data_IF_503007819990
#
_entry.id   IF_503007819990
#
_cell.length_a   1.000
_cell.length_b   1.000
_cell.length_c   1.000
_cell.angle_alpha   90.00
_cell.angle_beta   90.00
_cell.angle_gamma   90.00
#
_symmetry.space_group_name_H-M   'P 1'
#
loop_
_entity.id
_entity.type
_entity.pdbx_description
1 polymer ?
#
# COMPACT_ATOMS: atom_id res chain seq x y z
N UNK A 1 0.43 4.97 -12.60
CA UNK A 1 0.84 5.18 -11.40
C UNK A 1 0.67 6.31 -10.41
N UNK A 2 0.69 6.47 -9.87
CA UNK A 2 0.15 7.59 -8.63
C UNK A 2 1.24 8.06 -8.10
N UNK A 3 2.27 9.08 -9.03
CA UNK A 3 3.06 9.93 -8.71
C UNK A 3 3.37 10.36 -6.86
N UNK A 4 2.39 10.94 -6.52
CA UNK A 4 2.09 11.30 -5.08
C UNK A 4 3.07 11.24 -3.85
N UNK A 5 3.34 9.74 -3.81
CA UNK A 5 4.02 9.06 -2.61
C UNK A 5 5.59 9.39 -2.97
N UNK A 6 5.84 8.97 -4.28
CA UNK A 6 7.85 9.79 -4.67
C UNK A 6 7.48 10.89 -4.67
N UNK A 7 6.61 11.65 -5.11
CA UNK A 7 7.25 13.22 -5.11
C UNK A 7 7.00 13.99 -3.93
N UNK A 8 6.02 13.31 -3.23
CA UNK A 8 5.60 13.62 -1.14
C UNK A 8 7.12 13.16 -0.66
N UNK A 9 7.85 12.35 -0.57
CA UNK A 9 8.79 12.02 -0.06
C UNK A 9 10.02 12.01 -0.47
N UNK A 10 10.35 12.71 -1.33
CA UNK A 10 11.31 13.71 -2.54
C UNK A 10 10.97 14.99 -2.25
N UNK A 11 10.35 15.33 -2.28
CA UNK A 11 10.18 17.06 -1.84
C UNK A 11 9.68 16.81 0.22
N UNK A 12 9.63 15.86 1.15
CA UNK A 12 10.37 16.04 2.38
C UNK A 12 11.50 16.16 2.46
N UNK A 13 12.37 14.94 1.82
CA UNK A 13 14.16 15.20 2.07
C UNK A 13 14.14 16.28 1.41
N UNK A 14 14.02 16.72 0.33
CA UNK A 14 14.33 18.30 -0.13
C UNK A 14 14.29 19.33 1.00
N UNK A 15 13.12 19.71 1.17
CA UNK A 15 12.74 20.26 2.52
C UNK A 15 13.81 20.43 3.74
N UNK A 16 13.94 19.70 4.57
CA UNK A 16 14.66 19.24 5.13
C UNK A 16 16.47 19.36 4.72
N UNK A 17 17.10 18.31 4.02
CA UNK A 17 18.34 19.02 3.34
C UNK A 17 18.26 20.29 2.73
N UNK A 18 17.14 21.00 2.23
CA UNK A 18 17.31 22.28 1.59
C UNK A 18 17.74 23.34 3.04
N UNK A 19 16.45 23.01 3.85
CA UNK A 19 16.62 24.15 4.62
C UNK A 19 17.92 23.94 5.66
N UNK A 20 18.48 23.01 5.45
CA UNK A 20 19.83 22.61 6.28
C UNK A 20 21.33 22.99 5.38
N UNK A 21 20.65 23.16 4.27
CA UNK A 21 21.94 24.12 3.18
C UNK A 21 21.47 25.71 3.44
N UNK A 22 20.27 26.33 3.49
CA UNK A 22 19.81 27.72 3.94
C UNK A 22 20.48 27.89 4.79
N UNK A 23 20.62 27.11 6.29
CA UNK A 23 21.42 27.45 7.39
C UNK A 23 22.83 27.48 7.38
N UNK A 24 23.40 27.25 6.49
CA UNK A 24 24.79 27.33 6.13
C UNK A 24 25.63 25.27 6.61
N UNK A 25 24.20 24.90 7.06
CA UNK A 25 25.24 23.15 6.84
C UNK A 25 25.21 22.36 6.22
N UNK A 26 26.67 21.83 5.87
CA UNK A 26 26.88 20.59 5.50
C UNK A 26 26.16 19.51 5.22
N UNK A 27 25.53 19.23 4.34
CA UNK A 27 24.59 17.77 4.20
C UNK A 27 25.23 16.81 4.58
N UNK A 28 26.42 16.27 4.06
CA UNK A 28 27.04 15.24 4.09
C UNK A 28 27.60 15.39 5.62
N UNK A 29 27.61 16.41 7.08
CA UNK A 29 27.59 16.13 8.36
C UNK A 29 26.49 15.40 8.60
N UNK A 30 25.65 15.14 8.22
CA UNK A 30 23.98 14.68 8.59
C UNK A 30 24.06 13.13 8.17
N UNK A 31 25.56 12.66 7.28
CA UNK A 31 25.34 11.18 6.60
C UNK A 31 26.75 10.39 7.40
N UNK A 32 26.38 10.45 8.62
CA UNK A 32 27.35 9.91 9.44
C UNK A 32 26.64 8.04 9.17
N UNK A 33 27.59 7.18 9.21
CA UNK A 33 27.75 5.48 9.06
C UNK A 33 26.74 4.99 10.13
N UNK A 34 27.77 5.46 11.37
CA UNK A 34 27.39 4.46 12.01
C UNK A 34 25.96 4.77 13.21
N UNK A 35 25.55 6.22 12.83
CA UNK A 35 24.21 6.29 13.59
C UNK A 35 22.81 5.97 12.25
N UNK A 36 23.47 6.09 11.23
CA UNK A 36 22.39 5.60 10.01
C UNK A 36 22.41 3.95 10.12
N UNK A 37 23.62 3.37 10.54
CA UNK A 37 23.43 1.61 10.50
C UNK A 37 22.51 1.68 11.82
N UNK A 38 23.21 1.95 12.96
CA UNK A 38 22.20 1.87 14.35
C UNK A 38 20.24 2.06 14.05
N UNK A 39 19.93 3.08 13.63
CA UNK A 39 18.45 3.40 13.15
C UNK A 39 18.07 2.41 12.05
N UNK A 40 18.46 1.96 10.73
CA UNK A 40 18.13 1.50 9.89
C UNK A 40 18.35 -0.18 10.30
N UNK A 41 19.37 -0.70 10.65
CA UNK A 41 19.51 -2.12 11.29
C UNK A 41 18.89 -2.42 12.42
N UNK A 42 18.97 -1.29 13.28
CA UNK A 42 18.01 -1.53 14.35
C UNK A 42 16.30 -1.84 14.45
N UNK A 43 16.18 -0.49 13.67
CA UNK A 43 14.41 -0.45 13.30
C UNK A 43 13.72 -2.02 12.38
N UNK A 44 15.02 -2.09 11.35
CA UNK A 44 14.09 -3.68 10.92
C UNK A 44 14.63 -4.47 11.58
N UNK A 45 15.59 -5.19 12.60
CA UNK A 45 15.80 -5.83 13.17
C UNK A 45 14.77 -5.85 14.59
N UNK A 46 14.25 -4.83 14.89
CA UNK A 46 13.01 -4.54 15.51
C UNK A 46 11.68 -4.69 15.35
N UNK A 47 11.33 -4.70 13.85
CA UNK A 47 10.22 -5.42 13.02
C UNK A 47 10.25 -6.59 12.68
N UNK A 48 11.54 -6.97 12.79
CA UNK A 48 11.83 -8.50 12.42
C UNK A 48 11.32 -9.39 14.00
N UNK A 49 11.72 -8.83 15.08
CA UNK A 49 11.02 -9.41 15.85
C UNK A 49 10.24 -9.76 16.39
N UNK A 50 9.30 -8.74 16.28
CA UNK A 50 7.99 -8.00 16.38
C UNK A 50 6.83 -9.21 15.29
N UNK A 51 7.74 -9.30 14.08
CA UNK A 51 7.12 -9.93 13.34
C UNK A 51 6.66 -11.35 12.84
N UNK A 52 6.80 -11.71 11.86
CA UNK A 52 7.04 -12.99 10.97
C UNK A 52 7.65 -13.14 9.93
N UNK A 53 8.36 -14.30 9.66
CA UNK A 53 9.80 -13.64 8.70
C UNK A 53 9.22 -13.61 7.34
N UNK A 54 8.01 -14.62 7.01
CA UNK A 54 7.36 -13.90 5.75
C UNK A 54 6.99 -12.61 5.90
N UNK A 55 6.90 -11.69 6.58
CA UNK A 55 6.18 -10.76 6.16
C UNK A 55 7.47 -9.39 6.31
N UNK A 56 8.61 -10.26 7.01
CA UNK A 56 10.06 -9.23 6.83
C UNK A 56 10.33 -9.79 5.49
N UNK A 57 10.55 -10.92 4.77
CA UNK A 57 11.36 -11.48 3.16
C UNK A 57 10.00 -10.32 2.38
N UNK A 58 8.81 -10.15 2.67
CA UNK A 58 8.01 -9.47 2.05
C UNK A 58 8.17 -8.25 1.61
N UNK A 59 9.25 -7.34 2.29
CA UNK A 59 9.47 -5.59 2.43
C UNK A 59 9.75 -5.25 1.04
N UNK A 60 10.51 -5.69 0.12
CA UNK A 60 11.07 -5.31 -1.17
C UNK A 60 9.77 -5.36 -2.48
N UNK A 61 9.10 -6.58 -1.37
CA UNK A 61 8.06 -6.74 -2.72
C UNK A 61 6.53 -5.46 -2.50
N UNK A 62 7.19 -5.60 -0.80
CA UNK A 62 5.38 -4.37 -0.71
C UNK A 62 5.85 -2.72 -1.20
N UNK A 63 7.26 -2.69 -0.62
CA UNK A 63 7.80 -0.83 -1.05
C UNK A 63 7.16 -0.91 -2.64
N UNK A 64 7.99 -2.20 -3.19
CA UNK A 64 7.15 -1.95 -5.14
C UNK A 64 5.85 -1.95 -4.95
N UNK A 65 5.06 -2.58 -4.49
CA UNK A 65 3.59 -2.54 -4.55
C UNK A 65 3.34 -1.27 -4.39
N UNK A 66 3.72 -0.22 -3.17
CA UNK A 66 3.59 0.78 -2.43
C UNK A 66 3.76 1.78 -4.14
N UNK A 67 4.67 1.54 -5.02
CA UNK A 67 5.03 2.53 -5.70
C UNK A 67 4.89 2.51 -7.13
N UNK A 68 4.31 1.32 -7.32
CA UNK A 68 4.28 0.44 -8.98
C UNK A 68 2.78 0.46 -9.26
N UNK A 69 1.50 0.36 -8.31
CA UNK A 69 0.08 0.12 -7.87
C UNK A 69 -0.33 1.00 -9.47
N UNK A 70 -1.25 0.30 -10.24
CA UNK A 70 -2.09 0.42 -11.26
C UNK A 70 -3.72 0.45 -10.90
N UNK A 71 -4.27 1.35 -10.47
CA UNK A 71 -5.47 1.47 -10.57
C UNK A 71 -5.99 1.34 -11.59
N UNK A 72 -6.99 0.31 -11.56
CA UNK A 72 -7.81 0.41 -12.85
C UNK A 72 -9.26 1.09 -13.13
N UNK A 73 -9.31 2.42 -13.57
CA UNK A 73 -10.73 3.19 -13.34
C UNK A 73 -11.63 2.21 -13.13
N UNK A 74 -12.07 2.27 -11.99
CA UNK A 74 -14.08 1.50 -11.88
C UNK A 74 -15.17 1.67 -13.05
N UNK A 75 -14.85 3.04 -13.70
CA UNK A 75 -15.79 2.69 -15.23
C UNK A 75 -15.74 1.81 -15.99
N UNK A 76 -14.25 1.25 -16.13
CA UNK A 76 -14.08 0.00 -17.52
C UNK A 76 -14.25 -1.27 -16.62
N UNK A 77 -14.29 -1.36 -14.90
CA UNK A 77 -14.87 -2.89 -14.60
C UNK A 77 -16.51 -2.90 -14.97
N UNK A 78 -17.37 -1.79 -14.33
CA UNK A 78 -18.35 -1.68 -14.75
C UNK A 78 -18.92 -1.60 -15.99
N UNK A 79 -18.36 -1.46 -16.96
CA UNK A 79 -18.27 -1.60 -18.80
C UNK A 79 -18.39 -2.73 -18.56
N UNK A 80 -17.15 -3.64 -18.60
CA UNK A 80 -16.90 -4.93 -18.84
C UNK A 80 -18.07 -6.13 -17.81
N UNK A 81 -18.24 -5.63 -17.08
CA UNK A 81 -19.50 -6.21 -16.11
C UNK A 81 -20.61 -6.11 -17.13
N UNK A 82 -20.95 -5.19 -17.01
CA UNK A 82 -22.38 -4.76 -17.64
C UNK A 82 -22.20 -5.38 -19.30
N UNK A 83 -21.33 -5.29 -19.90
CA UNK A 83 -21.49 -6.30 -21.52
C UNK A 83 -21.30 -7.62 -20.84
N UNK A 84 -20.66 -8.01 -20.38
CA UNK A 84 -21.10 -9.38 -19.73
C UNK A 84 -22.35 -10.03 -19.30
N UNK A 85 -22.93 -9.27 -18.88
CA UNK A 85 -24.66 -9.49 -18.21
C UNK A 85 -25.31 -9.66 -19.36
N UNK A 86 -25.14 -8.35 -20.46
CA UNK A 86 -25.52 -8.34 -22.00
C UNK A 86 -25.60 -9.65 -22.37
N UNK A 87 -24.63 -10.17 -22.75
CA UNK A 87 -24.22 -11.27 -23.10
C UNK A 87 -24.86 -12.43 -22.49
N UNK A 88 -24.41 -13.10 -21.27
CA UNK A 88 -25.56 -13.56 -20.19
C UNK A 88 -26.81 -13.77 -20.67
N UNK A 89 -27.39 -12.59 -20.65
CA UNK A 89 -28.94 -12.45 -21.05
C UNK A 89 -29.30 -13.01 -21.98
N UNK A 90 -28.45 -12.83 -23.25
CA UNK A 90 -29.02 -13.04 -24.60
C UNK A 90 -28.40 -14.48 -24.77
N UNK A 91 -27.58 -14.76 -24.48
CA UNK A 91 -26.65 -15.88 -24.62
C UNK A 91 -26.97 -17.14 -23.56
N UNK A 92 -26.85 -17.24 -22.88
CA UNK A 92 -27.03 -17.31 -21.23
C UNK A 92 -25.37 -17.66 -20.53
N UNK A 93 -25.16 -18.16 -19.55
CA UNK A 93 -23.87 -18.45 -19.11
C UNK A 93 -23.26 -19.12 -19.38
N UNK A 94 -23.51 -20.09 -19.98
CA UNK A 94 -21.99 -20.81 -20.80
C UNK A 94 -21.66 -20.03 -21.65
N UNK A 95 -22.45 -18.85 -22.41
CA UNK A 95 -21.65 -18.10 -23.62
C UNK A 95 -20.90 -17.45 -22.98
N UNK A 96 -20.08 -17.03 -21.67
CA UNK A 96 -19.59 -16.32 -21.08
C UNK A 96 -18.05 -16.71 -21.20
N UNK A 97 -17.98 -18.15 -21.23
CA UNK A 97 -16.85 -19.44 -21.23
C UNK A 97 -15.63 -18.18 -21.89
N UNK A 98 -15.66 -18.03 -23.18
CA UNK A 98 -15.11 -17.84 -24.28
C UNK A 98 -14.51 -16.05 -23.70
N UNK A 99 -15.56 -14.94 -23.28
CA UNK A 99 -15.40 -13.98 -22.91
C UNK A 99 -14.67 -14.02 -21.82
N UNK A 100 -14.54 -14.45 -20.32
CA UNK A 100 -14.00 -14.91 -19.62
C UNK A 100 -12.45 -14.70 -19.68
N UNK A 101 -12.45 -15.66 -21.09
CA UNK A 101 -10.68 -15.62 -21.04
C UNK A 101 -10.57 -14.01 -21.62
N UNK A 102 -10.62 -13.14 -21.98
CA UNK A 102 -10.55 -12.03 -22.27
C UNK A 102 -10.33 -11.18 -20.83
N UNK A 103 -10.95 -11.51 -20.01
CA UNK A 103 -11.24 -10.73 -19.03
C UNK A 103 -9.63 -10.54 -18.23
N UNK A 104 -9.14 -9.40 -17.91
CA UNK A 104 -7.99 -8.91 -17.74
C UNK A 104 -7.59 -9.24 -15.77
N UNK A 105 -8.49 -8.71 -15.58
CA UNK A 105 -8.90 -9.11 -14.09
C UNK A 105 -9.18 -10.39 -13.53
N UNK A 106 -7.90 -10.98 -12.87
CA UNK A 106 -8.03 -12.64 -12.49
C UNK A 106 -8.76 -13.14 -11.59
N UNK A 107 -9.30 -12.19 -10.12
CA UNK A 107 -10.54 -12.14 -10.07
C UNK A 107 -11.47 -12.84 -10.49
N UNK A 108 -12.32 -11.33 -11.32
CA UNK A 108 -13.35 -11.35 -12.10
C UNK A 108 -13.01 -12.92 -12.64
N UNK A 109 -12.21 -12.89 -13.43
CA UNK A 109 -12.08 -14.22 -14.58
C UNK A 109 -12.34 -15.55 -13.71
N UNK A 110 -11.80 -15.39 -12.64
CA UNK A 110 -12.34 -17.14 -11.55
C UNK A 110 -13.88 -17.13 -10.99
N UNK A 111 -14.10 -15.36 -10.56
CA UNK A 111 -15.51 -15.56 -9.80
C UNK A 111 -16.85 -16.19 -11.50
N UNK A 112 -16.43 -15.77 -12.53
CA UNK A 112 -17.15 -15.66 -13.61
C UNK A 112 -17.47 -17.23 -13.90
N UNK A 113 -15.50 -17.98 -14.01
CA UNK A 113 -15.44 -19.50 -14.20
C UNK A 113 -16.70 -20.03 -13.44
N UNK A 114 -16.56 -19.50 -11.93
CA UNK A 114 -17.65 -20.51 -11.33
C UNK A 114 -18.71 -20.52 -11.18
N UNK A 115 -19.64 -19.27 -11.41
CA UNK A 115 -20.89 -19.26 -12.00
C UNK A 115 -21.20 -19.81 -13.63
N UNK A 116 -19.89 -19.96 -14.50
CA UNK A 116 -20.50 -21.08 -15.33
C UNK A 116 -20.35 -22.39 -15.45
N UNK A 117 -19.46 -22.91 -14.37
CA UNK A 117 -19.69 -24.18 -13.96
C UNK A 117 -20.30 -24.44 -13.30
N UNK A 118 -21.77 -23.52 -12.43
CA UNK A 118 -22.76 -24.06 -11.94
C UNK A 118 -22.76 -24.03 -10.50
N UNK A 119 -21.75 -23.15 -9.85
CA UNK A 119 -21.52 -23.17 -8.44
C UNK A 119 -22.69 -22.49 -8.28
N UNK A 120 -23.74 -22.76 -6.92
CA UNK A 120 -24.54 -21.99 -6.14
C UNK A 120 -24.13 -20.75 -5.93
N UNK A 121 -25.29 -19.94 -6.04
CA UNK A 121 -24.97 -18.34 -5.83
C UNK A 121 -24.69 -17.90 -4.40
N UNK A 122 -25.08 -18.38 -3.34
CA UNK A 122 -24.81 -18.57 -2.02
C UNK A 122 -23.21 -18.76 -1.65
N UNK A 123 -23.23 -20.08 -2.08
CA UNK A 123 -21.71 -20.74 -1.87
C UNK A 123 -20.64 -19.54 -3.09
N UNK A 124 -20.80 -19.29 -3.77
CA UNK A 124 -20.30 -18.26 -4.52
C UNK A 124 -20.17 -17.42 -3.88
N UNK A 125 -20.78 -16.39 -3.57
CA UNK A 125 -20.76 -15.29 -2.79
C UNK A 125 -19.79 -15.69 -1.18
N UNK A 126 -19.93 -16.58 -0.83
CA UNK A 126 -19.09 -16.61 0.17
C UNK A 126 -17.90 -16.93 0.10
N UNK A 127 -17.39 -17.60 -0.69
CA UNK A 127 -16.13 -17.75 -1.73
C UNK A 127 -15.53 -16.70 -1.95
N UNK A 128 -16.27 -15.76 -2.81
CA UNK A 128 -15.82 -14.58 -3.06
C UNK A 128 -15.31 -13.58 -2.30
N UNK A 129 -16.33 -13.57 -0.79
CA UNK A 129 -16.22 -12.37 0.44
C UNK A 129 -14.96 -12.97 0.82
N UNK A 130 -14.81 -14.60 1.24
CA UNK A 130 -13.78 -14.93 1.99
C UNK A 130 -12.13 -14.51 1.24
N UNK A 131 -12.41 -14.60 -0.61
CA UNK A 131 -11.02 -14.37 -0.48
C UNK A 131 -10.87 -12.81 -0.79
N UNK A 132 -11.53 -11.68 -0.72
CA UNK A 132 -11.57 -10.61 -0.61
C UNK A 132 -11.13 -10.28 1.01
N UNK A 133 -11.68 -10.73 1.96
CA UNK A 133 -11.36 -10.36 3.40
C UNK A 133 -10.02 -11.58 3.64
N UNK A 134 -9.50 -12.70 3.23
CA UNK A 134 -8.19 -13.24 3.06
C UNK A 134 -7.03 -12.02 2.77
N UNK A 135 -7.14 -11.51 1.33
CA UNK A 135 -6.96 -10.20 0.73
C UNK A 135 -6.04 -9.04 1.86
N UNK A 136 -7.47 -8.86 2.41
CA UNK A 136 -7.44 -7.64 3.16
C UNK A 136 -6.76 -8.25 4.35
N UNK A 137 -6.71 -9.10 4.83
CA UNK A 137 -5.62 -9.40 6.29
C UNK A 137 -4.54 -9.89 5.70
N UNK A 138 -4.06 -10.22 4.43
CA UNK A 138 -2.75 -10.05 4.29
C UNK A 138 -2.10 -9.14 4.30
N UNK A 139 -2.93 -8.11 2.99
CA UNK A 139 -2.50 -6.56 2.96
C UNK A 139 -2.10 -5.91 4.28
N UNK A 140 -3.11 -5.83 5.17
CA UNK A 140 -3.08 -5.32 6.60
C UNK A 140 -1.03 -5.39 7.14
N UNK A 141 -1.47 -7.01 7.33
CA UNK A 141 0.00 -7.36 7.92
C UNK A 141 0.85 -6.63 7.42
N UNK A 142 0.93 -6.88 5.60
CA UNK A 142 2.30 -6.10 5.28
C UNK A 142 2.27 -5.06 5.30
N UNK A 143 1.08 -3.91 5.38
CA UNK A 143 1.36 -2.23 6.01
C UNK A 143 1.59 -2.51 7.19
N UNK A 144 1.56 -3.35 8.17
CA UNK A 144 1.98 -2.71 9.86
C UNK A 144 3.04 -3.37 9.50
N UNK A 145 4.00 -3.97 9.03
CA UNK A 145 5.65 -3.62 9.46
C UNK A 145 6.14 -2.87 8.60
N UNK A 146 5.68 -1.78 7.79
CA UNK A 146 6.24 -0.06 7.89
C UNK A 146 5.70 0.59 9.21
N UNK A 147 4.50 0.11 9.32
CA UNK A 147 3.84 1.27 10.59
C UNK A 147 4.60 0.68 11.85
N UNK A 148 5.01 -0.27 12.07
CA UNK A 148 6.07 -0.85 13.50
C UNK A 148 7.13 -0.18 13.27
N UNK A 149 7.74 0.07 11.70
CA UNK A 149 9.19 0.37 11.45
C UNK A 149 9.18 1.94 12.01
N UNK A 150 7.82 2.89 11.34
CA UNK A 150 7.45 4.13 12.16
C UNK A 150 7.91 4.06 13.33
N UNK A 151 7.37 3.33 14.21
CA UNK A 151 7.14 3.23 15.25
C UNK A 151 8.59 3.28 16.05
N UNK A 152 8.98 2.46 15.54
CA UNK A 152 10.34 1.95 16.36
C UNK A 152 11.59 2.78 15.77
N UNK A 153 12.03 3.27 14.64
CA UNK A 153 12.83 4.15 14.27
C UNK A 153 13.28 5.33 15.20
N UNK A 154 12.07 6.33 15.68
CA UNK A 154 12.39 7.29 16.44
C UNK A 154 13.21 6.92 17.86
N UNK A 155 12.62 5.82 18.51
CA UNK A 155 13.10 5.62 20.08
C UNK A 155 14.29 4.55 19.86
N UNK A 156 14.85 4.11 18.72
CA UNK A 156 16.01 3.37 18.28
C UNK A 156 17.01 4.73 17.80
N UNK A 157 16.68 5.69 17.70
CA UNK A 157 17.31 7.01 17.22
C UNK A 157 17.68 7.56 18.58
N UNK A 158 17.09 7.66 19.60
CA UNK A 158 16.97 8.11 21.65
C UNK A 158 17.87 7.09 21.96
N UNK A 159 18.17 6.03 21.45
CA UNK A 159 18.71 5.07 21.54
C UNK A 159 20.35 5.46 21.51
N UNK A 160 20.47 5.42 20.00
CA UNK A 160 21.79 6.45 19.24
C UNK A 160 22.44 7.66 20.29
N UNK A 161 21.26 8.23 20.57
CA UNK A 161 21.60 9.55 21.31
C UNK A 161 22.46 9.48 22.33
N UNK A 162 21.54 8.59 22.94
CA UNK A 162 22.16 7.96 24.73
C UNK A 162 23.33 7.53 24.96
N UNK A 163 23.77 6.40 23.75
CA UNK A 163 24.62 6.40 23.61
C UNK A 163 25.97 6.82 23.52
N UNK A 164 25.13 7.73 22.23
CA UNK A 164 26.88 9.15 22.10
C UNK A 164 26.94 9.53 23.13
N UNK A 165 26.06 9.67 24.06
CA UNK A 165 26.66 11.09 25.13
C UNK A 165 27.30 9.93 26.22
N UNK A 166 27.02 8.32 26.03
CA UNK A 166 27.66 7.77 26.93
C UNK A 166 29.08 7.67 26.71
N UNK A 167 29.38 7.85 25.27
CA UNK A 167 30.86 7.60 24.62
C UNK A 167 31.44 9.46 24.43
N UNK A 168 30.52 10.31 24.84
CA UNK A 168 31.64 11.89 25.07
C UNK A 168 31.50 11.91 26.68
N UNK A 169 30.82 11.18 27.65
CA UNK A 169 31.34 11.19 29.03
C UNK A 169 32.70 10.61 29.01
N UNK A 170 32.87 9.19 28.38
CA UNK A 170 33.98 8.52 28.15
C UNK A 170 35.42 9.32 27.85
N UNK A 171 35.29 9.96 26.80
CA UNK A 171 36.19 11.22 26.26
C UNK A 171 36.74 12.56 26.45
N UNK A 172 36.17 13.16 28.11
CA UNK A 172 36.08 14.23 28.24
C UNK A 172 37.28 14.71 28.41
N UNK A 173 38.50 13.86 28.59
CA UNK A 173 39.66 14.39 28.96
C UNK A 173 40.14 14.55 26.87
N UNK A 174 39.51 14.73 25.72
CA UNK A 174 39.97 15.24 24.80
C UNK A 174 38.64 15.82 24.18
N UNK A 175 38.92 17.08 24.04
CA UNK A 175 37.93 18.29 24.19
C UNK A 175 37.69 18.02 22.72
N UNK A 176 38.87 18.23 21.65
CA UNK A 176 38.86 18.47 20.09
C UNK A 176 37.59 17.14 19.49
N UNK A 177 37.65 16.18 20.41
CA UNK A 177 36.48 14.87 19.53
C UNK A 177 35.72 15.53 19.94
N UNK A 178 34.83 15.62 21.30
CA UNK A 178 33.43 15.98 21.67
C UNK A 178 32.65 16.73 20.98
N UNK A 179 33.18 17.50 20.36
CA UNK A 179 31.91 18.06 19.40
C UNK A 179 31.76 17.77 18.52
N UNK A 180 32.51 16.27 17.41
CA UNK A 180 32.02 15.52 16.40
C UNK A 180 30.91 14.26 17.33
N UNK A 181 31.26 13.80 18.34
CA UNK A 181 30.61 12.86 19.07
C UNK A 181 29.20 13.49 19.68
N UNK A 182 29.21 14.44 19.79
CA UNK A 182 27.91 14.97 20.17
C UNK A 182 27.15 14.93 18.80
N UNK A 183 27.76 15.99 18.24
CA UNK A 183 27.02 15.76 16.73
C UNK A 183 26.27 13.91 16.18
N UNK A 184 27.08 13.02 16.27
CA UNK A 184 27.18 11.53 16.10
C UNK A 184 25.80 11.45 16.70
N UNK A 185 25.81 11.70 18.36
CA UNK A 185 24.46 11.52 18.90
C UNK A 185 23.38 11.84 18.73
N UNK A 186 23.33 13.29 18.37
CA UNK A 186 22.10 13.26 17.57
C UNK A 186 21.41 13.24 16.29
N UNK A 187 22.66 13.59 15.28
CA UNK A 187 22.09 12.73 13.93
C UNK A 187 21.60 10.98 14.39
N UNK A 188 21.69 10.58 15.09
CA UNK A 188 21.13 9.21 15.40
C UNK A 188 19.32 9.69 15.25
N UNK A 189 19.18 10.63 16.46
CA UNK A 189 17.62 11.21 16.71
C UNK A 189 16.72 11.29 15.22
N UNK A 190 17.61 12.36 14.50
CA UNK A 190 17.63 13.34 13.34
C UNK A 190 17.30 12.00 12.48
N UNK A 191 17.95 10.99 12.22
CA UNK A 191 17.57 10.19 11.08
C UNK A 191 16.96 9.37 11.38
N UNK A 192 16.50 9.20 13.04
CA UNK A 192 14.88 8.01 13.34
C UNK A 192 13.93 8.63 13.27
N UNK A 193 13.54 9.69 13.19
CA UNK A 193 12.31 10.50 13.14
C UNK A 193 12.50 10.97 11.81
N UNK A 194 13.59 11.39 11.06
CA UNK A 194 13.28 11.33 9.51
C UNK A 194 12.42 10.50 8.83
N UNK A 195 13.33 9.48 9.02
CA UNK A 195 12.95 8.21 8.54
C UNK A 195 11.57 7.64 8.99
N UNK A 196 11.13 7.51 10.15
CA UNK A 196 9.92 7.56 10.68
C UNK A 196 8.77 7.89 9.67
N UNK A 197 8.88 9.43 9.95
CA UNK A 197 7.85 10.35 9.38
C UNK A 197 7.75 10.77 7.63
N UNK A 198 8.87 10.45 7.08
CA UNK A 198 9.14 10.75 5.75
C UNK A 198 8.86 9.60 4.77
N UNK A 199 9.61 8.14 5.39
CA UNK A 199 9.69 6.90 4.78
C UNK A 199 8.62 5.83 5.17
N UNK A 200 8.61 5.37 6.59
CA UNK A 200 7.85 4.28 6.92
C UNK A 200 7.29 4.54 7.04
N UNK A 201 6.51 5.34 7.81
CA UNK A 201 4.56 5.42 7.97
C UNK A 201 3.96 6.32 6.89
N UNK A 202 4.63 7.09 5.76
CA UNK A 202 3.46 7.22 4.30
C UNK A 202 4.01 6.05 3.70
N UNK A 203 4.70 4.95 3.59
CA UNK A 203 4.52 4.08 2.98
C UNK A 203 3.49 2.53 3.50
N UNK A 204 3.69 2.72 4.63
CA UNK A 204 2.51 2.32 5.27
C UNK A 204 1.00 2.27 4.83
N UNK A 205 0.52 4.12 5.62
CA UNK A 205 -0.19 4.28 4.58
C UNK A 205 -0.54 4.16 3.58
N UNK A 206 -0.44 4.42 2.69
CA UNK A 206 -0.13 3.72 0.78
C UNK A 206 -0.29 2.75 0.46
N UNK A 207 0.09 1.32 1.37
CA UNK A 207 0.06 0.07 1.53
C UNK A 207 -1.08 -0.26 1.77
N UNK A 208 -2.25 0.86 3.16
CA UNK A 208 -3.18 0.56 3.29
C UNK A 208 -4.36 0.78 2.68
N UNK A 209 -3.77 2.02 1.96
CA UNK A 209 -4.58 2.43 0.90
C UNK A 209 -5.14 2.08 -0.51
N UNK A 210 -3.97 1.34 -0.99
CA UNK A 210 -3.62 0.40 -2.00
C UNK A 210 -4.96 -0.89 -2.05
N UNK A 211 -4.70 -1.03 -0.58
CA UNK A 211 -5.25 -2.60 -0.39
C UNK A 211 -6.94 -2.46 -0.45
N UNK A 212 -6.70 -1.20 -0.09
CA UNK A 212 -8.37 -0.63 0.23
C UNK A 212 -9.26 -0.49 -1.13
N UNK A 213 -8.91 0.43 -1.99
CA UNK A 213 -8.91 0.13 -3.54
C UNK A 213 -8.87 -0.76 -4.01
N UNK A 214 -8.18 -2.02 -3.60
CA UNK A 214 -8.12 -2.95 -4.45
C UNK A 214 -9.41 -4.18 -4.07
N UNK A 215 -9.52 -4.02 -2.83
CA UNK A 215 -10.54 -4.83 -2.29
C UNK A 215 -12.07 -4.31 -2.44
N UNK A 216 -12.12 -2.94 -2.80
CA UNK A 216 -13.42 -2.38 -2.99
C UNK A 216 -13.55 -2.53 -4.26
N UNK A 217 -12.83 -3.01 -5.28
CA UNK A 217 -13.01 -3.44 -6.72
C UNK A 217 -12.81 -5.22 -6.86
N UNK A 218 -12.64 -5.62 -6.33
CA UNK A 218 -12.79 -7.35 -5.98
C UNK A 218 -14.02 -7.32 -5.43
N UNK A 219 -14.86 -6.06 -4.25
CA UNK A 219 -16.17 -6.39 -3.70
C UNK A 219 -16.96 -5.86 -5.12
N UNK A 220 -16.64 -4.96 -5.88
CA UNK A 220 -17.66 -4.37 -7.14
C UNK A 220 -17.71 -5.28 -8.08
N UNK A 221 -16.86 -6.72 -7.86
CA UNK A 221 -16.82 -7.44 -9.47
C UNK A 221 -17.82 -8.18 -8.53
N UNK A 222 -17.52 -9.10 -7.14
CA UNK A 222 -18.31 -9.69 -6.51
C UNK A 222 -19.82 -9.66 -6.70
N UNK A 223 -20.64 -7.89 -6.67
CA UNK A 223 -21.67 -7.43 -7.02
C UNK A 223 -22.03 -7.98 -8.52
N UNK A 224 -20.62 -7.70 -9.09
CA UNK A 224 -21.40 -7.79 -10.75
C UNK A 224 -21.59 -9.68 -11.08
N UNK A 225 -20.43 -10.39 -10.61
CA UNK A 225 -20.73 -11.91 -11.02
C UNK A 225 -21.75 -12.65 -10.47
N UNK A 226 -21.95 -11.76 -9.58
CA UNK A 226 -23.29 -12.56 -8.65
C UNK A 226 -24.97 -12.32 -9.51
N UNK A 227 -24.77 -10.59 -10.47
CA UNK A 227 -25.69 -9.97 -10.60
C UNK A 227 -25.97 -10.80 -12.32
N UNK A 228 -24.79 -10.97 -13.01
CA UNK A 228 -24.66 -11.56 -13.74
C UNK A 228 -25.45 -12.76 -13.71
N UNK A 229 -24.91 -13.80 -12.77
CA UNK A 229 -25.15 -15.11 -12.20
C UNK A 229 -27.09 -15.40 -12.11
N UNK A 230 -27.34 -13.90 -11.76
CA UNK A 230 -28.93 -14.09 -11.18
C UNK A 230 -29.47 -13.32 -12.61
N UNK A 231 -28.95 -13.42 -13.41
CA UNK A 231 -29.71 -13.01 -14.98
C UNK A 231 -30.06 -11.50 -15.15
N UNK A 232 -29.78 -10.56 -14.18
CA UNK A 232 -30.18 -9.38 -13.59
C UNK A 232 -30.28 -8.65 -15.15
N UNK A 233 -30.91 -7.52 -15.01
CA UNK A 233 -30.93 -6.76 -16.13
C UNK A 233 -29.44 -5.91 -15.90
N UNK A 234 -29.24 -5.65 -17.39
CA UNK A 234 -27.51 -5.32 -17.90
C UNK A 234 -27.33 -3.65 -17.22
N UNK A 235 -28.71 -2.99 -17.53
CA UNK A 235 -29.11 -1.67 -17.20
C UNK A 235 -29.34 -1.48 -15.28
N UNK A 236 -29.68 -2.57 -14.84
CA UNK A 236 -29.83 -1.88 -13.55
C UNK A 236 -28.78 -2.53 -13.03
N UNK A 237 -27.68 -3.89 -13.56
CA UNK A 237 -26.10 -3.92 -12.86
C UNK A 237 -25.92 -2.84 -12.97
N UNK A 238 -25.00 -2.35 -13.94
CA UNK A 238 -24.51 -1.00 -14.15
C UNK A 238 -25.09 0.51 -13.34
N UNK A 239 -26.40 0.27 -12.83
CA UNK A 239 -26.82 1.54 -11.90
C UNK A 239 -26.32 0.90 -10.71
N UNK A 240 -26.88 -0.57 -10.26
CA UNK A 240 -26.53 -1.39 -8.59
C UNK A 240 -24.87 -0.36 -8.70
N UNK A 241 -24.02 -1.03 -10.02
CA UNK A 241 -22.89 -1.42 -9.49
C UNK A 241 -22.16 0.56 -9.19
N UNK A 242 -22.60 1.09 -9.55
CA UNK A 242 -22.30 2.41 -9.92
C UNK A 242 -22.58 3.38 -8.27
N UNK A 243 -23.82 2.72 -8.08
CA UNK A 243 -24.33 3.35 -6.43
C UNK A 243 -23.34 2.39 -5.92
N UNK A 244 -22.53 1.68 -5.65
CA UNK A 244 -21.23 1.43 -4.36
C UNK A 244 -20.02 2.02 -4.81
N UNK A 245 -19.86 3.22 -5.80
CA UNK A 245 -18.68 4.13 -5.64
C UNK A 245 -19.12 5.24 -5.15
N UNK A 246 -17.79 5.46 -4.64
CA UNK A 246 -17.75 7.34 -4.16
C UNK A 246 -18.26 8.29 -5.48
N UNK A 247 -18.90 9.02 -4.83
CA UNK A 247 -19.50 10.61 -5.90
C UNK A 247 -18.71 10.73 -6.80
N UNK A 248 -17.32 10.87 -6.45
CA UNK A 248 -16.28 11.88 -7.03
C UNK A 248 -16.17 10.49 -8.12
N UNK A 249 -15.87 9.28 -7.95
CA UNK A 249 -15.78 8.66 -9.22
C UNK A 249 -16.86 7.72 -10.25
N UNK A 250 -17.88 8.43 -9.92
CA UNK A 250 -19.09 8.16 -10.55
C UNK A 250 -19.11 9.41 -11.61
N UNK A 251 -18.97 8.98 -12.75
CA UNK A 251 -19.16 9.60 -14.30
C UNK A 251 -20.06 9.54 -14.63
N UNK A 252 -21.04 11.02 -15.27
CA UNK A 252 -22.13 11.07 -15.38
C UNK A 252 -22.29 9.93 -16.76
N UNK A 253 -23.92 8.91 -17.13
CA UNK A 253 -23.95 8.25 -18.29
C UNK A 253 -23.49 9.26 -19.46
N UNK A 254 -22.71 8.87 -20.94
CA UNK A 254 -22.74 9.66 -21.95
C UNK A 254 -24.41 8.90 -22.08
N UNK A 255 -24.90 10.25 -22.32
CA UNK A 255 -26.23 9.47 -23.09
C UNK A 255 -25.73 9.33 -24.32
N UNK A 256 -26.40 8.25 -24.44
CA UNK A 256 -26.73 7.49 -25.58
C UNK A 256 -27.37 8.92 -26.63
N UNK A 257 -26.59 8.96 -27.46
CA UNK A 257 -27.76 9.75 -28.95
C UNK A 257 -28.78 9.14 -29.25
#
# INVERSE_FOLDING_TARGET
MDPASIIGIVLAFAAIFGANIMEGGNPMSIMLVPPLNLVIGGTVGAAMAGGIMRDTTGIIGQLKRAMTMKKMPADQLISTVVSLAERARREGLLALEEAAKDVEQPFLRRGLQMAIDGTDPDELSEILYSEVDAKRKADKSGAKVFSDMGAYAPTIGIIGTVMGLVHVLENLSNPDELGHLIAGAFVATLWGVMTANCLWLPIGARLKRVSEIECDQMELAVEGILAIQAGANPRVVGQKLRSLLPPDEVKPEKKAA
#
